data_IF_856513819622
#
_entry.id   IF_856513819622
#
_cell.length_a   1.000
_cell.length_b   1.000
_cell.length_c   1.000
_cell.angle_alpha   90.00
_cell.angle_beta   90.00
_cell.angle_gamma   90.00
#
_symmetry.space_group_name_H-M   'P 1'
#
loop_
_entity.id
_entity.type
_entity.pdbx_description
1 polymer ?
#
# COMPACT_ATOMS: atom_id res chain seq x y z
N UNK A 1 0.02 -19.47 -6.04
CA UNK A 1 -1.32 -18.58 -6.86
C UNK A 1 -0.73 -17.71 -7.62
N UNK A 2 -2.05 -17.21 -9.11
CA UNK A 2 -1.90 -15.84 -9.83
C UNK A 2 -2.33 -15.08 -8.53
N UNK A 3 -1.37 -14.31 -9.01
CA UNK A 3 -1.35 -12.40 -7.85
C UNK A 3 -2.54 -11.75 -8.34
N UNK A 4 -3.44 -11.61 -7.82
CA UNK A 4 -4.36 -10.80 -7.95
C UNK A 4 -4.59 -9.22 -7.50
N UNK A 5 -3.72 -8.51 -8.74
CA UNK A 5 -3.41 -7.36 -8.11
C UNK A 5 -4.99 -6.49 -8.54
N UNK A 6 -4.88 -5.35 -7.99
CA UNK A 6 -5.70 -4.41 -7.86
C UNK A 6 -5.62 -2.99 -7.08
N UNK A 7 -7.15 -2.49 -6.83
CA UNK A 7 -6.77 -1.33 -5.59
C UNK A 7 -8.14 -1.45 -4.85
N UNK A 8 -7.64 -1.29 -3.58
CA UNK A 8 -8.40 -0.84 -2.11
C UNK A 8 -9.02 0.31 -2.24
N UNK A 9 -10.18 0.99 -2.35
CA UNK A 9 -10.66 2.00 -2.00
C UNK A 9 -11.41 1.81 -0.78
N UNK A 10 -11.41 2.70 0.30
CA UNK A 10 -12.11 2.65 1.35
C UNK A 10 -11.49 3.75 2.27
N UNK A 11 -12.09 4.10 3.72
CA UNK A 11 -11.52 5.29 4.46
C UNK A 11 -10.68 4.98 5.67
N UNK A 12 -9.20 5.37 5.74
CA UNK A 12 -8.46 5.29 7.33
C UNK A 12 -9.60 5.30 8.30
N UNK A 13 -8.88 4.47 9.09
CA UNK A 13 -10.08 3.94 10.17
C UNK A 13 -8.30 3.96 11.30
N UNK A 14 -7.66 2.99 11.58
CA UNK A 14 -6.39 3.46 12.37
C UNK A 14 -5.31 2.48 12.13
N UNK A 15 -4.33 2.54 12.17
CA UNK A 15 -3.20 1.55 12.19
C UNK A 15 -2.03 1.05 13.12
N UNK A 16 -1.53 0.10 13.43
CA UNK A 16 -0.43 -0.31 14.14
C UNK A 16 0.98 -0.66 13.64
N UNK A 17 1.72 -0.11 14.21
CA UNK A 17 3.34 -0.08 13.41
C UNK A 17 3.98 -1.17 14.10
N UNK A 18 4.64 -1.56 13.52
CA UNK A 18 5.74 -3.39 13.55
C UNK A 18 6.99 -2.62 14.03
N UNK A 19 7.66 -2.62 14.91
CA UNK A 19 8.83 -1.82 15.09
C UNK A 19 10.16 -3.52 15.24
N UNK A 20 9.30 -4.48 15.51
CA UNK A 20 10.65 -5.64 16.22
C UNK A 20 10.47 -7.21 15.57
N UNK A 21 9.60 -6.67 13.93
CA UNK A 21 9.08 -8.00 13.39
C UNK A 21 10.35 -8.45 12.38
N UNK A 22 10.93 -9.78 12.25
CA UNK A 22 11.55 -9.72 10.86
C UNK A 22 11.36 -9.14 9.96
N UNK A 23 10.08 -9.18 9.35
CA UNK A 23 9.54 -8.42 7.84
C UNK A 23 8.59 -7.60 8.68
N UNK A 24 8.69 -6.29 9.44
CA UNK A 24 7.90 -4.82 9.72
C UNK A 24 6.84 -4.19 8.92
N UNK A 25 5.40 -4.01 8.69
CA UNK A 25 4.89 -3.94 8.11
C UNK A 25 4.51 -2.30 9.14
N UNK A 26 3.40 -1.37 8.15
CA UNK A 26 2.51 -0.63 8.74
C UNK A 26 1.32 -1.13 8.81
N UNK A 27 0.38 -1.79 9.76
CA UNK A 27 -0.60 -2.33 9.72
C UNK A 27 -1.70 -1.39 9.23
N UNK A 28 -2.70 -1.12 8.30
CA UNK A 28 -3.27 -0.24 8.46
C UNK A 28 -4.91 -0.77 8.34
N UNK A 29 -5.90 -0.55 8.82
CA UNK A 29 -6.75 -0.68 8.99
C UNK A 29 -8.27 0.20 8.64
N UNK A 30 -8.62 0.02 6.96
CA UNK A 30 -9.32 0.73 6.59
C UNK A 30 -10.95 0.25 6.35
N UNK A 31 -11.54 0.87 6.66
CA UNK A 31 -13.30 0.78 6.35
C UNK A 31 -13.54 0.97 4.77
N UNK A 32 -14.24 0.07 4.24
CA UNK A 32 -15.63 0.75 2.97
C UNK A 32 -16.50 0.63 3.40
N UNK A 33 -17.80 1.60 2.41
CA UNK A 33 -18.59 1.99 2.81
C UNK A 33 -19.58 1.30 3.55
N UNK A 34 -19.75 -0.55 3.36
CA UNK A 34 -20.30 -1.18 4.28
C UNK A 34 -20.06 -1.54 5.79
N UNK A 35 -18.66 -0.58 5.60
CA UNK A 35 -18.17 -0.91 7.15
C UNK A 35 -17.32 -2.33 7.72
N UNK A 36 -17.20 -3.10 6.71
CA UNK A 36 -16.16 -4.03 6.27
C UNK A 36 -14.66 -4.14 6.46
N UNK A 37 -14.22 -4.78 7.35
CA UNK A 37 -12.91 -4.10 7.57
C UNK A 37 -11.98 -4.29 6.52
N UNK A 38 -10.75 -4.03 6.07
CA UNK A 38 -9.53 -4.30 5.08
C UNK A 38 -8.69 -4.25 5.91
N UNK A 39 -7.48 -5.01 5.94
CA UNK A 39 -6.08 -5.07 6.56
C UNK A 39 -5.30 -4.62 5.08
N UNK A 40 -4.73 -3.14 4.73
CA UNK A 40 -3.17 -2.73 4.17
C UNK A 40 -1.97 -3.09 4.94
N UNK A 41 -1.33 -3.99 4.54
CA UNK A 41 0.05 -4.24 4.67
C UNK A 41 1.30 -3.13 3.77
N UNK A 42 1.47 -2.72 4.34
CA UNK A 42 2.89 -1.59 3.96
C UNK A 42 4.04 -2.33 4.32
N UNK A 43 4.84 -2.77 3.58
CA UNK A 43 6.31 -3.15 4.00
C UNK A 43 7.33 -2.06 4.60
N UNK A 44 7.89 -1.89 5.73
CA UNK A 44 8.60 -0.80 5.60
C UNK A 44 10.01 -1.33 5.97
N UNK A 45 10.39 -2.45 5.73
CA UNK A 45 12.08 -2.98 5.35
C UNK A 45 11.91 -4.16 4.46
N UNK A 46 12.89 -4.39 3.44
CA UNK A 46 12.92 -5.77 3.06
C UNK A 46 13.27 -6.70 3.61
N UNK A 47 13.10 -7.70 2.83
CA UNK A 47 13.43 -9.34 3.79
C UNK A 47 15.48 -8.98 3.86
N UNK A 48 15.94 -8.20 3.18
CA UNK A 48 17.20 -8.23 2.85
C UNK A 48 18.21 -6.99 3.89
N UNK A 49 16.70 -6.09 4.07
CA UNK A 49 17.63 -5.30 5.61
C UNK A 49 17.83 -4.03 4.91
N UNK A 50 17.29 -3.92 3.61
CA UNK A 50 17.15 -2.72 3.27
C UNK A 50 16.96 -1.54 3.40
N UNK A 51 17.51 -0.14 2.86
CA UNK A 51 16.48 1.31 3.01
C UNK A 51 15.07 1.27 2.29
N UNK A 52 13.75 1.63 2.67
CA UNK A 52 12.99 1.80 1.87
C UNK A 52 13.21 3.63 0.99
N UNK A 53 13.23 3.21 0.11
CA UNK A 53 12.67 5.04 -0.66
C UNK A 53 11.35 5.69 -0.86
N UNK A 54 11.43 6.51 -0.22
CA UNK A 54 9.43 7.16 -0.29
C UNK A 54 9.99 8.50 -0.87
N UNK A 55 8.68 8.59 -1.63
CA UNK A 55 8.42 9.79 -2.77
C UNK A 55 7.23 10.03 -2.04
N UNK A 56 6.81 11.44 -2.02
CA UNK A 56 5.45 12.36 -1.66
C UNK A 56 5.28 12.93 -2.85
N UNK A 57 3.81 12.85 -3.80
CA UNK A 57 3.16 13.78 -4.91
C UNK A 57 2.42 14.41 -4.24
N UNK A 58 2.12 15.42 -3.63
CA UNK A 58 1.32 16.27 -3.28
C UNK A 58 1.38 17.62 -4.18
N UNK A 59 0.28 18.05 -5.08
CA UNK A 59 -1.06 17.64 -5.60
C UNK A 59 -0.55 16.65 -6.29
N UNK A 60 -1.07 15.72 -6.62
CA UNK A 60 -0.78 14.52 -8.03
C UNK A 60 -2.13 14.88 -8.76
N UNK A 61 -1.35 15.59 -9.56
CA UNK A 61 -2.11 15.92 -11.01
C UNK A 61 -1.20 15.70 -12.36
N UNK A 62 -2.43 15.50 -13.46
CA UNK A 62 -2.01 15.06 -14.79
C UNK A 62 -1.68 13.25 -14.82
N UNK A 63 -1.75 12.39 -13.88
CA UNK A 63 -1.61 11.55 -14.18
C UNK A 63 -3.22 10.47 -14.99
N UNK A 64 -2.91 9.98 -15.79
CA UNK A 64 -4.00 9.24 -16.35
C UNK A 64 -4.84 8.46 -15.71
N UNK A 65 -4.20 7.70 -14.85
CA UNK A 65 -4.83 7.07 -13.68
C UNK A 65 -6.09 8.12 -12.66
N UNK A 66 -5.88 9.24 -12.03
CA UNK A 66 -6.95 9.74 -11.72
C UNK A 66 -8.23 9.90 -12.21
N UNK A 67 -8.38 9.78 -13.35
CA UNK A 67 -9.79 9.60 -14.19
C UNK A 67 -10.24 8.09 -13.78
N UNK A 68 -9.52 7.61 -13.33
CA UNK A 68 -10.60 5.96 -13.35
C UNK A 68 -11.05 6.10 -11.19
N UNK A 69 -10.02 6.82 -10.54
CA UNK A 69 -10.16 6.91 -9.12
C UNK A 69 -11.71 6.84 -8.72
N UNK A 70 -12.62 7.64 -9.16
CA UNK A 70 -13.80 8.27 -8.74
C UNK A 70 -14.67 7.33 -8.85
N UNK A 71 -14.53 6.25 -9.60
CA UNK A 71 -14.96 4.99 -10.37
C UNK A 71 -14.72 4.39 -10.14
N UNK A 72 -14.21 3.71 -9.33
CA UNK A 72 -13.87 2.37 -8.40
C UNK A 72 -14.87 1.97 -7.23
N UNK A 73 -15.32 0.71 -6.81
CA UNK A 73 -15.54 0.51 -6.19
C UNK A 73 -15.36 0.27 -4.64
N UNK A 74 -15.61 0.87 -3.72
CA UNK A 74 -15.71 0.61 -2.12
C UNK A 74 -15.67 -0.96 -2.16
N UNK A 75 -14.21 -1.16 -1.46
CA UNK A 75 -13.84 -2.47 -1.52
C UNK A 75 -12.32 -2.94 -1.84
N UNK A 76 -11.91 -4.01 -2.64
CA UNK A 76 -11.02 -4.37 -3.65
C UNK A 76 -11.37 -4.65 -5.04
N UNK A 77 -11.05 -4.23 -5.94
CA UNK A 77 -11.34 -4.10 -7.20
C UNK A 77 -10.33 -4.63 -7.88
N UNK A 78 -9.85 -5.78 -8.75
CA UNK A 78 -8.79 -5.74 -9.96
C UNK A 78 -9.66 -4.72 -11.19
N UNK A 79 -8.21 -4.40 -11.56
CA UNK A 79 -7.81 -3.31 -12.33
C UNK A 79 -7.40 -3.81 -13.80
N UNK A 80 -7.24 -3.11 -14.86
CA UNK A 80 -7.06 -3.45 -16.05
C UNK A 80 -5.34 -3.06 -16.29
N UNK A 81 -4.67 -3.59 -16.63
CA UNK A 81 -3.27 -3.36 -16.40
C UNK A 81 -2.94 -2.69 -16.99
N UNK A 82 -3.33 -1.12 -17.01
CA UNK A 82 -2.75 -0.05 -18.07
C UNK A 82 -2.49 1.17 -17.41
N UNK A 83 -2.05 2.38 -17.51
CA UNK A 83 -1.54 3.53 -17.23
C UNK A 83 -2.68 4.02 -16.40
N UNK A 84 -4.63 3.68 -17.02
CA UNK A 84 -5.21 4.74 -16.65
C UNK A 84 -6.11 3.70 -15.60
N UNK A 85 -5.52 2.55 -14.71
CA UNK A 85 -5.95 1.64 -13.64
C UNK A 85 -5.21 1.10 -12.93
N UNK A 86 -3.64 0.62 -12.87
CA UNK A 86 -2.92 0.31 -12.39
C UNK A 86 -1.54 1.37 -12.33
N UNK A 87 -0.73 0.45 -11.39
CA UNK A 87 0.88 1.52 -11.21
C UNK A 87 1.70 0.77 -12.29
N UNK A 88 2.53 1.35 -12.74
CA UNK A 88 4.27 1.12 -13.32
C UNK A 88 4.64 2.39 -13.12
N UNK A 89 5.66 2.51 -11.99
CA UNK A 89 6.20 3.96 -12.25
C UNK A 89 7.29 3.73 -13.09
N UNK A 90 7.78 3.14 -13.73
CA UNK A 90 8.64 3.00 -14.89
C UNK A 90 7.78 3.19 -16.37
N UNK A 91 6.98 2.44 -16.43
CA UNK A 91 5.81 2.99 -18.27
C UNK A 91 5.06 3.54 -17.89
N UNK A 92 4.61 4.27 -16.79
CA UNK A 92 3.69 5.67 -16.14
C UNK A 92 4.28 5.65 -15.08
N UNK A 93 5.45 7.12 -14.53
CA UNK A 93 5.42 7.92 -13.98
C UNK A 93 4.67 8.68 -13.17
N UNK A 94 4.98 8.44 -11.90
CA UNK A 94 3.92 9.48 -10.90
C UNK A 94 5.21 10.47 -10.43
N UNK A 95 6.20 10.44 -10.18
CA UNK A 95 7.27 11.35 -9.97
C UNK A 95 8.92 10.87 -10.47
N UNK A 96 9.50 11.67 -9.75
CA UNK A 96 10.82 11.99 -10.44
C UNK A 96 11.41 11.03 -10.10
N UNK A 97 12.34 10.37 -10.59
CA UNK A 97 12.94 9.46 -9.81
C UNK A 97 13.99 10.25 -8.69
N UNK A 98 14.82 10.94 -8.77
CA UNK A 98 15.64 11.93 -8.19
C UNK A 98 15.23 12.70 -6.77
N UNK A 99 13.55 12.75 -6.99
CA UNK A 99 12.91 13.52 -5.67
C UNK A 99 12.94 12.38 -4.51
N UNK A 100 13.37 11.29 -4.50
CA UNK A 100 12.90 10.37 -3.76
C UNK A 100 14.12 10.23 -1.99
N UNK A 101 13.40 9.84 -0.96
CA UNK A 101 14.07 10.43 0.32
C UNK A 101 14.38 8.94 0.46
N UNK A 102 15.33 8.65 0.50
CA UNK A 102 15.86 7.01 1.30
C UNK A 102 15.42 7.63 3.37
N UNK A 103 14.97 6.68 3.55
CA UNK A 103 14.20 5.92 4.95
C UNK A 103 15.01 5.30 6.11
N UNK A 104 15.49 5.57 7.11
CA UNK A 104 15.72 4.20 7.62
C UNK A 104 14.11 3.22 8.18
N UNK A 105 14.54 1.91 8.40
CA UNK A 105 13.18 1.17 8.55
C UNK A 105 12.94 1.65 10.21
N UNK A 106 13.35 2.30 10.89
CA UNK A 106 12.94 2.56 12.19
C UNK A 106 13.80 3.93 12.50
N UNK A 107 13.49 4.78 12.78
CA UNK A 107 13.41 5.80 13.39
C UNK A 107 13.87 6.50 14.99
N UNK A 108 14.03 7.23 15.74
CA UNK A 108 13.79 7.32 16.68
C UNK A 108 13.41 9.00 16.98
N UNK A 109 13.56 9.76 16.06
CA UNK A 109 12.50 10.78 16.09
C UNK A 109 11.25 11.11 15.24
N UNK A 110 10.54 12.42 15.07
CA UNK A 110 9.62 12.08 14.36
C UNK A 110 9.62 12.22 13.02
N UNK A 111 9.01 11.95 12.30
CA UNK A 111 9.08 12.09 10.86
C UNK A 111 10.21 11.34 9.98
N UNK A 112 11.06 10.60 10.47
CA UNK A 112 12.25 10.11 10.27
C UNK A 112 12.48 8.63 9.78
N UNK A 113 11.57 7.92 9.90
CA UNK A 113 10.98 6.69 9.33
C UNK A 113 9.74 6.48 8.45
N UNK A 114 9.49 5.58 7.75
CA UNK A 114 8.45 5.50 6.86
C UNK A 114 6.98 5.68 7.54
N UNK A 115 7.01 4.97 8.33
CA UNK A 115 5.74 4.69 9.23
C UNK A 115 5.40 5.64 10.11
N UNK A 116 6.02 6.78 10.47
CA UNK A 116 5.76 8.13 10.92
C UNK A 116 5.13 8.89 9.64
N UNK A 117 5.80 8.94 8.67
CA UNK A 117 5.05 9.65 7.85
C UNK A 117 3.85 8.73 6.93
N UNK A 118 3.48 7.48 7.00
CA UNK A 118 2.41 7.55 6.59
C UNK A 118 1.31 7.44 7.82
N UNK A 119 1.62 7.57 8.67
CA UNK A 119 1.32 7.69 9.98
C UNK A 119 0.20 9.28 10.12
N UNK A 120 1.53 9.79 9.66
CA UNK A 120 0.75 11.37 9.41
C UNK A 120 -0.29 11.77 8.87
N UNK A 121 0.36 11.06 7.26
CA UNK A 121 -0.82 11.36 6.16
C UNK A 121 -1.95 10.43 6.10
N UNK A 122 -2.06 9.40 7.00
CA UNK A 122 -3.16 8.79 7.54
C UNK A 122 -4.41 9.74 8.23
N UNK A 123 -3.95 10.23 9.08
CA UNK A 123 -4.66 11.31 9.68
C UNK A 123 -5.32 12.34 9.47
N UNK A 124 -4.35 12.96 8.54
CA UNK A 124 -4.44 14.15 7.94
C UNK A 124 -5.70 14.03 6.64
N UNK A 125 -5.84 12.67 6.41
CA UNK A 125 -6.62 11.75 5.07
C UNK A 125 -7.57 11.80 5.85
N UNK A 126 -7.88 11.09 7.18
CA UNK A 126 -8.67 10.57 8.42
C UNK A 126 -9.78 11.95 8.18
N UNK A 127 -9.17 12.88 8.87
CA UNK A 127 -9.31 14.57 9.78
C UNK A 127 -10.00 15.26 8.38
N UNK A 128 -9.70 14.73 7.13
CA UNK A 128 -10.12 15.74 5.60
C UNK A 128 -11.33 14.61 5.75
N UNK A 129 -11.91 13.57 6.16
CA UNK A 129 -12.59 12.57 5.26
C UNK A 129 -12.14 11.84 4.54
N UNK A 130 -10.94 11.91 3.93
CA UNK A 130 -10.69 11.44 2.66
C UNK A 130 -10.45 10.05 2.76
N UNK A 131 -10.10 9.33 1.36
CA UNK A 131 -9.99 8.03 1.31
C UNK A 131 -8.86 8.07 1.01
N UNK A 132 -8.65 6.26 0.62
CA UNK A 132 -7.27 5.58 0.33
C UNK A 132 -7.55 4.85 -0.88
N UNK A 133 -6.84 4.78 -1.41
CA UNK A 133 -6.17 4.15 -3.07
C UNK A 133 -5.34 3.47 -2.30
N UNK A 134 -5.45 1.99 -2.46
CA UNK A 134 -3.79 1.18 -2.08
C UNK A 134 -4.11 -0.03 -3.15
N UNK A 135 -3.29 0.30 -4.32
CA UNK A 135 -3.01 -0.15 -4.62
C UNK A 135 -1.90 -1.86 -4.58
N UNK A 136 -2.16 -3.09 -4.90
CA UNK A 136 -1.20 -4.37 -4.48
C UNK A 136 -2.02 -5.36 -5.37
N UNK A 137 -1.33 -6.45 -3.97
CA UNK A 137 -2.08 -8.01 -4.26
C UNK A 137 -3.09 -8.12 -3.30
N UNK A 138 -4.45 -8.82 -3.76
CA UNK A 138 -5.12 -9.06 -2.90
C UNK A 138 -4.60 -10.49 -1.92
N UNK A 139 -5.11 -10.85 -0.79
CA UNK A 139 -4.95 -11.50 0.18
C UNK A 139 -5.28 -12.90 -0.62
N UNK A 140 -4.80 -13.86 -0.78
CA UNK A 140 -5.10 -15.34 -1.87
C UNK A 140 -5.29 -15.94 -0.36
N UNK A 141 -5.03 -15.96 1.08
CA UNK A 141 -4.68 -17.00 2.06
C UNK A 141 -4.63 -16.23 3.03
N UNK A 142 -5.70 -16.83 4.65
CA UNK A 142 -6.04 -16.47 5.61
C UNK A 142 -4.56 -17.00 6.54
N UNK A 143 -3.80 -16.14 6.59
CA UNK A 143 -2.63 -16.72 7.69
C UNK A 143 -2.73 -16.75 9.01
N UNK A 144 -4.15 -16.88 9.29
CA UNK A 144 -4.85 -16.15 10.89
C UNK A 144 -3.47 -15.39 11.95
N UNK A 145 -3.20 -14.18 10.84
CA UNK A 145 -2.16 -13.48 12.22
C UNK A 145 -3.13 -12.62 12.85
N UNK A 146 -2.62 -12.56 14.25
CA UNK A 146 -3.50 -12.23 15.66
C UNK A 146 -4.51 -10.34 14.70
N UNK A 147 -3.08 -9.98 14.43
CA UNK A 147 -3.91 -8.45 13.60
C UNK A 147 -5.07 -8.47 12.78
N UNK A 148 -5.05 -9.47 12.36
CA UNK A 148 -6.86 -9.63 11.51
C UNK A 148 -7.74 -9.79 12.79
N UNK A 149 -7.34 -10.48 13.79
CA UNK A 149 -8.88 -10.49 15.02
C UNK A 149 -8.82 -9.07 14.94
N UNK A 150 -7.48 -8.52 15.80
CA UNK A 150 -7.61 -7.18 16.20
C UNK A 150 -8.29 -6.28 15.57
N UNK A 151 -8.28 -5.93 13.89
CA UNK A 151 -8.93 -5.13 12.80
C UNK A 151 -10.25 -6.01 13.10
N UNK A 152 -10.66 -6.67 13.54
CA UNK A 152 -12.03 -6.78 12.96
C UNK A 152 -12.25 -7.75 11.53
N UNK A 153 -10.76 -7.88 10.61
CA UNK A 153 -11.10 -8.89 9.31
C UNK A 153 -10.42 -10.32 9.99
N UNK A 154 -11.90 -11.02 10.20
CA UNK A 154 -11.55 -12.07 10.76
C UNK A 154 -11.78 -13.32 9.72
N UNK A 155 -12.15 -13.24 8.77
CA UNK A 155 -11.51 -14.05 7.83
C UNK A 155 -10.25 -14.40 7.10
N UNK A 156 -9.57 -13.26 7.40
CA UNK A 156 -8.22 -13.28 6.99
C UNK A 156 -8.07 -12.73 5.65
N UNK A 157 -8.83 -12.97 4.74
CA UNK A 157 -9.09 -12.55 2.85
C UNK A 157 -9.07 -10.91 3.02
N UNK A 158 -10.29 -10.51 3.80
CA UNK A 158 -10.06 -8.85 3.49
C UNK A 158 -8.76 -7.98 3.71
N UNK A 159 -8.02 -8.10 2.45
CA UNK A 159 -6.52 -7.13 2.71
C UNK A 159 -5.93 -7.49 1.49
N UNK A 160 -5.20 -6.68 1.08
CA UNK A 160 -3.91 -6.04 0.43
C UNK A 160 -2.43 -5.75 0.96
N UNK A 161 -1.57 -6.22 0.27
CA UNK A 161 -0.07 -6.57 0.34
C UNK A 161 0.31 -6.22 -0.81
N UNK A 162 1.79 -6.40 -0.89
CA UNK A 162 3.04 -6.06 -2.23
C UNK A 162 2.61 -4.34 -2.59
N UNK A 163 2.48 -3.67 -1.85
CA UNK A 163 2.49 -2.35 -1.95
C UNK A 163 3.66 -1.61 -1.92
N UNK A 164 4.49 -1.71 -3.12
CA UNK A 164 5.64 -0.82 -3.60
C UNK A 164 5.95 -1.10 -4.85
N UNK A 165 6.85 -0.69 -5.38
CA UNK A 165 7.29 -0.86 -6.62
C UNK A 165 8.13 -2.07 -6.85
N UNK A 166 7.75 -2.37 -7.96
CA UNK A 166 7.74 -4.36 -8.31
C UNK A 166 8.69 -4.39 -9.53
N UNK A 167 9.11 -3.54 -10.04
CA UNK A 167 9.73 -3.13 -11.22
C UNK A 167 11.13 -3.87 -10.47
N UNK A 168 12.23 -4.56 -10.94
CA UNK A 168 13.26 -4.81 -10.68
C UNK A 168 13.35 -6.08 -9.70
N UNK A 169 12.61 -6.55 -9.11
CA UNK A 169 12.99 -7.60 -8.11
C UNK A 169 13.50 -8.69 -9.30
N UNK A 170 14.56 -9.11 -8.74
CA UNK A 170 15.62 -10.47 -8.69
C UNK A 170 15.37 -12.00 -8.09
N UNK A 171 15.65 -13.14 -8.45
CA UNK A 171 15.46 -14.40 -7.71
C UNK A 171 13.82 -14.83 -7.44
N UNK A 172 14.02 -15.26 -6.52
CA UNK A 172 12.82 -15.54 -5.70
C UNK A 172 11.25 -14.78 -6.36
N UNK A 173 11.96 -13.23 -6.46
CA UNK A 173 10.94 -12.41 -6.45
C UNK A 173 10.94 -12.00 -7.64
N UNK A 174 11.17 -12.57 -9.02
CA UNK A 174 11.64 -12.05 -10.02
C UNK A 174 10.21 -11.95 -10.80
N UNK A 175 9.09 -12.93 -10.01
CA UNK A 175 7.48 -12.75 -10.49
C UNK A 175 6.88 -12.12 -10.28
N UNK A 176 7.04 -11.09 -9.23
CA UNK A 176 6.29 -9.48 -9.11
C UNK A 176 6.56 -8.85 -10.00
N UNK A 177 7.43 -8.79 -10.87
CA UNK A 177 7.82 -7.93 -11.61
C UNK A 177 6.70 -7.90 -13.07
N UNK A 178 5.35 -8.33 -12.84
CA UNK A 178 4.53 -7.86 -14.10
C UNK A 178 4.01 -6.69 -14.13
N UNK A 179 3.41 -6.29 -15.23
CA UNK A 179 3.62 -5.03 -16.21
C UNK A 179 2.27 -4.58 -15.53
N UNK A 180 2.56 -3.30 -14.86
CA UNK A 180 1.20 -2.70 -14.44
C UNK A 180 1.14 -3.19 -12.96
N UNK A 181 2.17 -3.84 -11.99
CA UNK A 181 1.70 -4.22 -10.79
C UNK A 181 2.21 -4.07 -9.90
N UNK A 182 2.32 -2.29 -10.16
CA UNK A 182 3.75 -1.81 -8.67
C UNK A 182 2.90 -1.21 -7.77
#
# INVERSE_FOLDING_TARGET
MAIQYGVLRARPDRYKREDNASTPHLQIRALDTSGQPWRIAVNVQSDSGSEVAFWVVDPLVGHPLLTSLPATVPGFSAVAHNADHALDYVKAPLFTWTDGRSLPPSGSASSDDLQDLLSLYLDQCKAAGGEIYAFGAKFDQNLHKPIDAEFGNTDGLHGVHDIHMNQGNVGQHSGDNGVFHD
#
